data_IF_048255391603
#
_entry.id   IF_048255391603
#
_cell.length_a   1.000
_cell.length_b   1.000
_cell.length_c   1.000
_cell.angle_alpha   90.00
_cell.angle_beta   90.00
_cell.angle_gamma   90.00
#
_symmetry.space_group_name_H-M   'P 1'
#
loop_
_entity.id
_entity.type
_entity.pdbx_description
1 polymer ?
#
# COMPACT_ATOMS: atom_id res chain seq x y z
N UNK A 1 -20.81 -2.83 -8.11
CA UNK A 1 -19.50 -2.59 -8.32
C UNK A 1 -19.61 -3.34 -9.77
N UNK A 2 -18.62 -2.62 -10.85
CA UNK A 2 -18.81 -3.70 -11.72
C UNK A 2 -17.21 -4.01 -12.21
N UNK A 3 -16.86 -5.13 -11.42
CA UNK A 3 -15.73 -6.50 -11.97
C UNK A 3 -15.94 -7.14 -12.89
N UNK A 4 -15.39 -7.53 -13.72
CA UNK A 4 -15.48 -8.62 -14.46
C UNK A 4 -15.37 -9.54 -13.78
N UNK A 5 -16.04 -10.94 -14.29
CA UNK A 5 -16.73 -11.83 -13.93
C UNK A 5 -15.26 -12.74 -13.23
N UNK A 6 -14.88 -13.26 -12.28
CA UNK A 6 -13.75 -13.78 -11.56
C UNK A 6 -12.58 -12.79 -11.05
N UNK A 7 -12.67 -11.51 -10.78
CA UNK A 7 -11.76 -10.75 -10.80
C UNK A 7 -12.18 -9.93 -9.49
N UNK A 8 -11.33 -10.34 -8.37
CA UNK A 8 -11.48 -9.43 -7.29
C UNK A 8 -11.47 -7.51 -7.20
N UNK A 9 -12.90 -7.24 -6.82
CA UNK A 9 -13.18 -5.64 -6.93
C UNK A 9 -12.66 -4.97 -6.01
N UNK A 10 -13.06 -3.62 -6.07
CA UNK A 10 -12.29 -2.75 -4.67
C UNK A 10 -13.40 -3.30 -3.35
N UNK A 11 -14.59 -3.04 -3.42
CA UNK A 11 -14.95 -3.60 -2.05
C UNK A 11 -14.81 -4.75 -1.23
N UNK A 12 -14.20 -5.61 -2.06
CA UNK A 12 -13.76 -7.28 -2.13
C UNK A 12 -12.32 -6.99 -1.26
N UNK A 13 -11.13 -5.74 -1.74
CA UNK A 13 -10.21 -5.48 -1.18
C UNK A 13 -10.15 -4.71 -0.33
N UNK A 14 -11.07 -3.97 -0.19
CA UNK A 14 -11.31 -3.05 0.94
C UNK A 14 -11.88 -3.24 2.19
N UNK A 15 -12.84 -4.76 1.96
CA UNK A 15 -13.26 -5.20 3.12
C UNK A 15 -11.84 -6.53 3.65
N UNK A 16 -11.61 -7.23 2.57
CA UNK A 16 -10.36 -7.84 3.05
C UNK A 16 -9.28 -7.60 3.75
N UNK A 17 -9.05 -6.11 3.52
CA UNK A 17 -7.69 -5.25 3.66
C UNK A 17 -8.19 -4.85 5.33
N UNK A 18 -9.16 -4.76 5.97
CA UNK A 18 -9.42 -4.47 6.85
C UNK A 18 -9.69 -5.67 8.30
N UNK A 19 -9.61 -6.94 7.19
CA UNK A 19 -9.01 -8.26 8.39
C UNK A 19 -7.43 -8.04 8.35
N UNK A 20 -7.38 -8.43 7.36
CA UNK A 20 -5.47 -7.86 6.88
C UNK A 20 -4.50 -7.32 8.00
N UNK A 21 -5.34 -5.89 8.71
CA UNK A 21 -4.85 -4.91 9.11
C UNK A 21 -5.25 -5.18 10.81
N UNK A 22 -6.28 -6.28 10.94
CA UNK A 22 -6.36 -6.62 12.37
C UNK A 22 -5.74 -7.93 12.50
N UNK A 23 -5.29 -8.53 11.13
CA UNK A 23 -4.31 -9.83 11.91
C UNK A 23 -2.95 -9.26 11.94
N UNK A 24 -2.88 -8.52 11.05
CA UNK A 24 -1.10 -8.01 11.34
C UNK A 24 -0.80 -7.20 12.45
N UNK A 25 -2.07 -6.41 13.17
CA UNK A 25 -2.42 -5.70 14.46
C UNK A 25 -1.94 -7.30 15.75
N UNK A 26 -3.21 -8.17 15.60
CA UNK A 26 -2.24 -9.36 16.27
C UNK A 26 -0.96 -10.09 16.47
N UNK A 27 -0.43 -10.18 14.92
CA UNK A 27 0.61 -10.64 14.96
C UNK A 27 1.94 -9.73 15.59
N UNK A 28 1.62 -8.43 14.97
CA UNK A 28 2.97 -7.59 15.58
C UNK A 28 2.34 -6.94 16.76
N UNK A 29 1.26 -6.69 17.35
CA UNK A 29 1.57 -5.71 18.62
C UNK A 29 0.61 -6.54 19.56
N UNK A 30 0.03 -7.96 19.50
CA UNK A 30 -1.14 -8.04 20.74
C UNK A 30 -0.96 -10.08 20.07
N UNK A 31 0.44 -10.58 20.06
CA UNK A 31 0.79 -11.80 19.57
C UNK A 31 -0.07 -13.00 20.78
N UNK A 32 0.01 -12.43 21.91
CA UNK A 32 -0.81 -13.02 23.06
C UNK A 32 -2.30 -13.88 22.61
N UNK A 33 -2.72 -13.08 21.41
CA UNK A 33 -4.47 -13.37 20.83
C UNK A 33 -4.09 -13.94 19.99
N UNK A 34 -3.06 -14.51 19.18
CA UNK A 34 -3.28 -15.42 18.12
C UNK A 34 -3.50 -17.03 18.35
N UNK A 35 -3.29 -17.48 19.43
CA UNK A 35 -4.30 -18.75 20.25
C UNK A 35 -5.45 -18.55 20.43
N UNK A 36 -5.87 -17.33 20.51
CA UNK A 36 -7.60 -17.29 20.94
C UNK A 36 -8.53 -16.57 19.88
N UNK A 37 -7.73 -16.46 18.11
CA UNK A 37 -8.51 -15.93 17.04
C UNK A 37 -10.05 -16.69 16.44
N UNK A 38 -9.77 -18.05 17.01
CA UNK A 38 -10.70 -19.17 16.59
C UNK A 38 -11.61 -19.04 17.32
N UNK A 39 -11.79 -18.95 18.58
CA UNK A 39 -12.00 -19.03 19.51
C UNK A 39 -13.56 -18.15 20.51
N UNK A 40 -12.87 -16.42 19.88
CA UNK A 40 -13.40 -15.44 20.43
C UNK A 40 -14.14 -14.49 19.08
N UNK A 41 -15.76 -14.13 19.37
CA UNK A 41 -15.91 -13.45 18.44
C UNK A 41 -15.11 -11.75 18.03
N UNK A 42 -15.28 -11.66 16.74
CA UNK A 42 -14.55 -10.49 16.34
C UNK A 42 -14.99 -9.03 17.29
N UNK A 43 -16.02 -9.20 17.81
CA UNK A 43 -16.30 -7.64 18.57
C UNK A 43 -15.43 -8.09 20.20
N UNK A 44 -15.27 -9.49 20.71
CA UNK A 44 -14.70 -9.69 21.86
C UNK A 44 -12.86 -9.19 21.52
N UNK A 45 -12.33 -10.30 19.95
CA UNK A 45 -11.29 -9.77 19.42
C UNK A 45 -10.62 -8.04 19.59
N UNK A 46 -11.70 -7.27 18.65
CA UNK A 46 -11.52 -6.01 18.75
C UNK A 46 -11.35 -4.90 20.05
N UNK A 47 -12.07 -6.07 21.07
CA UNK A 47 -12.39 -5.01 22.46
C UNK A 47 -10.43 -5.58 22.89
N UNK A 48 -10.23 -6.62 22.81
CA UNK A 48 -8.78 -7.07 23.28
C UNK A 48 -7.95 -6.31 22.91
N UNK A 49 -8.04 -5.94 21.63
CA UNK A 49 -7.08 -5.22 20.82
C UNK A 49 -7.14 -3.77 21.41
N UNK A 50 -8.39 -3.04 21.26
CA UNK A 50 -8.52 -2.19 21.81
C UNK A 50 -8.35 -1.30 23.90
N UNK A 51 -7.98 -2.63 24.50
CA UNK A 51 -7.30 -2.69 25.75
C UNK A 51 -6.12 -2.78 25.93
N UNK A 52 -5.50 -3.80 25.10
CA UNK A 52 -3.99 -3.98 25.06
C UNK A 52 -3.19 -2.70 24.15
N UNK A 53 -3.33 -2.11 23.41
CA UNK A 53 -3.13 -0.92 22.86
C UNK A 53 -3.61 0.02 23.54
N UNK A 54 -3.87 0.44 24.63
CA UNK A 54 -4.03 1.48 25.62
C UNK A 54 -2.66 1.24 26.75
N UNK A 55 -3.24 0.02 27.25
CA UNK A 55 -2.63 -0.32 28.64
C UNK A 55 -0.92 -0.71 28.17
N UNK A 56 -1.04 -0.80 26.86
CA UNK A 56 1.01 -0.88 26.05
C UNK A 56 0.96 0.55 25.80
N UNK A 57 0.40 2.04 25.84
CA UNK A 57 0.60 3.42 25.56
C UNK A 57 0.84 3.20 24.01
N UNK A 58 0.42 2.83 23.27
CA UNK A 58 0.35 2.73 21.66
C UNK A 58 -0.28 4.62 21.82
N UNK A 59 -1.55 4.82 22.30
CA UNK A 59 -2.29 5.57 22.62
C UNK A 59 -3.17 6.07 23.73
N UNK A 60 -3.80 7.01 23.96
CA UNK A 60 -4.15 7.32 25.41
C UNK A 60 -6.02 6.82 25.74
N UNK A 61 -6.40 6.42 24.71
CA UNK A 61 -7.96 6.24 25.05
C UNK A 61 -8.08 5.26 23.64
N UNK A 62 -9.55 4.69 23.89
CA UNK A 62 -9.99 3.51 22.89
C UNK A 62 -11.07 4.51 21.62
N UNK A 63 -11.26 5.82 21.80
CA UNK A 63 -11.23 6.34 20.37
C UNK A 63 -10.06 6.86 19.69
N UNK A 64 -8.97 7.16 20.23
CA UNK A 64 -7.80 6.77 19.37
C UNK A 64 -7.30 6.03 19.05
N UNK A 65 -7.79 4.76 19.61
CA UNK A 65 -7.40 3.41 19.17
C UNK A 65 -7.93 3.17 17.85
N UNK A 66 -9.46 2.97 17.69
CA UNK A 66 -10.16 3.14 16.51
C UNK A 66 -8.99 4.32 15.49
N UNK A 67 -9.63 4.81 15.59
CA UNK A 67 -8.68 6.25 14.53
C UNK A 67 -7.32 5.25 14.26
N UNK A 68 -6.58 4.94 14.97
CA UNK A 68 -5.18 4.16 14.67
C UNK A 68 -5.28 3.31 13.73
N UNK A 69 -5.77 2.32 14.01
CA UNK A 69 -6.61 1.53 13.37
C UNK A 69 -7.34 1.47 11.97
N UNK A 70 -7.87 2.37 11.90
CA UNK A 70 -8.46 3.05 10.78
C UNK A 70 -7.48 3.64 9.95
N UNK A 71 -6.37 4.58 10.57
CA UNK A 71 -5.45 4.99 9.94
C UNK A 71 -4.05 3.89 9.13
N UNK A 72 -4.12 2.59 9.90
CA UNK A 72 -3.56 1.43 9.67
C UNK A 72 -4.13 0.89 8.49
N UNK A 73 -5.39 0.59 8.50
CA UNK A 73 -6.12 0.08 7.19
C UNK A 73 -6.21 0.54 6.25
N UNK A 74 -5.93 1.95 6.44
CA UNK A 74 -5.19 3.12 5.20
C UNK A 74 -4.39 2.91 4.53
N UNK A 75 -3.39 3.05 5.36
CA UNK A 75 -1.90 2.82 5.01
C UNK A 75 -1.87 1.54 4.53
N UNK A 76 -2.39 0.49 4.48
CA UNK A 76 -2.36 -1.43 4.26
C UNK A 76 -2.92 -1.02 2.49
N UNK A 77 -4.35 -0.68 2.55
CA UNK A 77 -5.02 -0.44 1.53
C UNK A 77 -3.62 0.34 0.22
N UNK A 78 -3.34 1.25 0.66
CA UNK A 78 -2.46 2.24 -0.07
C UNK A 78 -1.20 1.36 -0.96
N UNK A 79 -0.90 0.86 0.80
CA UNK A 79 0.52 0.06 0.53
C UNK A 79 0.39 -1.15 -0.85
N UNK A 80 -1.30 -1.79 -0.56
CA UNK A 80 -1.44 -3.07 -1.48
C UNK A 80 -1.47 -2.29 -3.07
N UNK A 81 -2.53 -1.18 -2.93
CA UNK A 81 -1.88 -0.64 -4.12
C UNK A 81 -1.08 -0.89 -5.00
N UNK A 82 -0.20 0.28 -4.31
CA UNK A 82 1.46 0.28 -4.68
C UNK A 82 1.61 -1.05 -5.25
N UNK A 83 1.80 -1.97 -4.47
CA UNK A 83 2.43 -3.19 -4.43
C UNK A 83 2.07 -4.20 -5.77
N UNK A 84 0.83 -4.51 -5.67
CA UNK A 84 0.12 -5.16 -6.18
C UNK A 84 -0.47 -4.27 -7.55
N UNK A 85 -0.57 -5.38 -8.76
CA UNK A 85 -1.01 -4.93 -9.92
C UNK A 85 -2.12 -4.76 -9.87
N UNK A 86 -3.04 -3.57 -10.09
CA UNK A 86 -4.27 -3.48 -9.97
C UNK A 86 -4.37 -3.30 -12.14
N UNK A 87 -5.73 -3.44 -12.22
CA UNK A 87 -6.48 -3.14 -13.67
C UNK A 87 -7.48 -2.56 -13.39
N UNK A 88 -7.71 -1.63 -14.28
CA UNK A 88 -8.61 -0.82 -14.51
C UNK A 88 -9.84 -1.74 -15.79
N UNK A 89 -11.38 -1.34 -15.06
CA UNK A 89 -12.58 -2.01 -16.24
C UNK A 89 -13.19 -1.22 -16.23
N UNK A 90 -13.25 -0.98 -17.91
CA UNK A 90 -14.67 -0.35 -18.50
C UNK A 90 -16.26 -0.51 -18.04
N UNK A 91 -17.14 0.25 -17.69
CA UNK A 91 -18.57 -0.48 -17.57
C UNK A 91 -18.57 -1.44 -18.78
N UNK A 92 -18.27 -1.47 -20.66
CA UNK A 92 -18.02 -2.27 -21.45
C UNK A 92 -17.32 -3.77 -21.44
N UNK A 93 -16.50 -3.77 -20.55
CA UNK A 93 -15.73 -4.86 -20.00
C UNK A 93 -14.34 -4.58 -20.86
N UNK A 94 -13.92 -3.62 -21.09
CA UNK A 94 -12.68 -3.32 -21.80
C UNK A 94 -11.90 -3.09 -20.53
N UNK A 95 -10.44 -3.78 -20.43
CA UNK A 95 -8.94 -3.99 -19.66
C UNK A 95 -7.38 -3.61 -20.02
N UNK A 96 -7.25 -2.56 -18.45
CA UNK A 96 -6.21 -2.08 -18.84
C UNK A 96 -5.33 -2.34 -17.86
N UNK A 97 -3.70 -1.85 -17.31
CA UNK A 97 -3.15 -2.13 -16.06
C UNK A 97 -3.44 -0.30 -15.86
N UNK A 98 -3.43 -0.65 -13.78
CA UNK A 98 -3.88 0.80 -13.71
C UNK A 98 -2.62 2.26 -13.28
N UNK A 99 -2.50 2.99 -13.74
CA UNK A 99 -1.02 3.41 -13.83
C UNK A 99 -0.82 4.46 -12.72
N UNK A 100 0.41 3.70 -12.00
CA UNK A 100 0.87 3.81 -10.31
C UNK A 100 0.51 5.01 -9.97
N UNK A 101 0.51 6.35 -10.48
CA UNK A 101 0.20 7.24 -9.72
C UNK A 101 -1.50 7.43 -9.91
N UNK A 102 -2.28 6.95 -10.57
CA UNK A 102 -3.84 6.85 -9.98
C UNK A 102 -4.03 6.09 -8.78
N UNK A 103 -3.38 4.89 -8.54
CA UNK A 103 -3.24 4.19 -7.54
C UNK A 103 -2.53 5.37 -5.93
N UNK A 104 -2.43 6.30 -6.54
CA UNK A 104 -1.75 6.93 -5.46
C UNK A 104 -2.63 7.77 -4.25
N UNK A 105 -2.26 7.67 -3.48
CA UNK A 105 -2.56 8.60 -1.74
C UNK A 105 -2.22 9.95 -1.86
N UNK A 106 -3.17 10.87 -1.35
CA UNK A 106 -2.07 12.48 -1.50
C UNK A 106 -1.58 12.50 -0.41
N UNK A 107 -2.16 11.84 0.43
CA UNK A 107 -1.09 12.33 1.52
C UNK A 107 0.45 11.64 1.70
N UNK A 108 0.88 10.88 0.90
CA UNK A 108 1.73 9.66 0.00
C UNK A 108 1.79 8.85 1.39
N UNK A 109 0.94 7.58 1.30
CA UNK A 109 0.78 6.53 2.19
C UNK A 109 2.14 5.36 1.91
N UNK A 110 2.20 5.37 0.43
CA UNK A 110 3.78 4.80 0.60
C UNK A 110 4.73 6.16 0.50
N UNK A 111 6.31 5.78 1.02
CA UNK A 111 6.93 6.04 1.65
C UNK A 111 6.73 5.96 3.27
N UNK A 112 5.63 6.07 4.02
CA UNK A 112 5.46 6.20 5.27
C UNK A 112 6.07 4.67 6.11
N UNK A 113 6.50 4.93 7.19
CA UNK A 113 6.19 3.33 7.71
C UNK A 113 4.77 2.76 8.48
N UNK A 114 4.89 1.68 8.95
CA UNK A 114 3.39 1.86 9.31
C UNK A 114 2.88 2.79 10.83
N UNK A 115 1.72 2.47 10.69
CA UNK A 115 1.12 3.66 11.54
C UNK A 115 1.70 2.99 13.02
N UNK A 116 1.22 1.70 13.42
CA UNK A 116 1.63 1.36 14.13
C UNK A 116 3.03 0.51 14.53
N UNK A 117 3.87 0.91 13.78
CA UNK A 117 5.42 0.16 13.68
C UNK A 117 5.70 0.79 15.42
N UNK A 118 5.47 1.56 16.06
CA UNK A 118 6.44 2.18 17.06
C UNK A 118 5.20 2.99 17.87
N UNK A 119 5.60 3.11 19.38
CA UNK A 119 4.91 3.28 20.32
C UNK A 119 5.50 5.03 21.09
N UNK A 120 4.29 5.74 21.42
CA UNK A 120 3.32 6.00 20.81
C UNK A 120 2.76 6.20 19.66
N UNK A 121 1.47 6.01 18.86
CA UNK A 121 0.82 6.67 17.61
C UNK A 121 0.86 8.12 17.86
N UNK A 122 0.36 8.93 16.98
CA UNK A 122 0.80 10.30 16.35
C UNK A 122 2.22 10.89 16.69
N UNK A 123 3.13 9.82 16.48
CA UNK A 123 4.31 10.99 16.41
C UNK A 123 4.83 10.70 15.08
N UNK A 124 5.45 11.32 14.48
CA UNK A 124 6.70 11.23 13.36
C UNK A 124 5.15 11.49 12.02
N UNK A 125 5.43 10.70 11.36
CA UNK A 125 4.45 11.21 10.02
C UNK A 125 2.70 10.97 10.46
N UNK A 126 2.46 10.21 11.33
CA UNK A 126 1.16 10.21 11.99
C UNK A 126 1.36 11.51 13.22
N UNK A 127 1.36 12.29 13.30
CA UNK A 127 1.56 13.41 14.15
C UNK A 127 -0.02 14.28 13.19
N UNK A 128 0.30 14.32 12.42
CA UNK A 128 -0.96 15.38 12.06
C UNK A 128 -2.31 15.16 11.99
N UNK A 129 -2.78 13.50 12.11
CA UNK A 129 -4.01 12.92 11.85
C UNK A 129 -4.11 12.83 13.22
N UNK A 130 -3.65 12.58 14.18
CA UNK A 130 -4.36 12.25 15.37
C UNK A 130 -4.86 13.57 16.37
N UNK A 131 -3.65 14.48 15.59
CA UNK A 131 -3.23 16.06 16.56
C UNK A 131 -4.89 17.03 15.50
N UNK A 132 -5.61 16.56 14.32
CA UNK A 132 -6.20 17.23 13.81
C UNK A 132 -7.50 16.48 14.15
N UNK A 133 -7.76 15.58 14.27
CA UNK A 133 -8.71 14.53 14.98
C UNK A 133 -9.26 14.47 16.14
N UNK A 134 -7.90 14.80 17.10
CA UNK A 134 -8.58 15.10 18.74
C UNK A 134 -9.20 16.64 18.87
N UNK A 135 -8.30 17.08 17.81
CA UNK A 135 -9.14 18.88 17.98
C UNK A 135 -10.13 19.01 17.09
N UNK A 136 -11.00 17.49 16.77
CA UNK A 136 -12.70 17.33 16.26
C UNK A 136 -12.22 18.12 14.46
N UNK A 137 -11.24 18.80 13.44
CA UNK A 137 -11.12 19.16 12.46
C UNK A 137 -10.75 17.96 11.27
N UNK A 138 -10.99 17.18 11.42
CA UNK A 138 -10.30 15.79 10.87
C UNK A 138 -10.97 14.34 11.17
N UNK A 139 -11.49 14.07 10.14
CA UNK A 139 -11.97 12.21 10.37
C UNK A 139 -11.53 11.30 9.39
N UNK A 140 -11.30 10.18 9.33
CA UNK A 140 -10.90 8.83 8.56
C UNK A 140 -11.31 9.25 7.59
N UNK A 141 -12.74 9.39 7.28
CA UNK A 141 -14.03 9.61 5.67
C UNK A 141 -12.67 10.93 5.00
N UNK A 142 -12.11 11.78 6.07
CA UNK A 142 -11.36 12.77 4.64
C UNK A 142 -10.12 12.42 4.51
N UNK A 143 -9.45 11.05 5.41
CA UNK A 143 -8.36 10.63 4.59
C UNK A 143 -8.66 9.75 3.40
N UNK A 144 -9.81 8.96 3.20
CA UNK A 144 -10.38 8.24 2.53
C UNK A 144 -10.35 8.82 1.07
N UNK A 145 -11.15 10.28 1.33
CA UNK A 145 -11.08 11.17 0.07
C UNK A 145 -9.58 11.24 -0.44
N UNK A 146 -8.61 11.51 -0.34
CA UNK A 146 -7.46 12.13 -0.46
C UNK A 146 -6.94 10.83 -1.51
N UNK A 147 -7.33 9.67 -1.90
CA UNK A 147 -6.81 8.91 -3.15
C UNK A 147 -6.44 9.87 -4.21
N UNK A 148 -5.99 9.60 -5.15
CA UNK A 148 -5.44 11.03 -5.64
C UNK A 148 -7.02 10.86 -6.90
N UNK A 149 -7.14 9.30 -7.37
CA UNK A 149 -7.75 9.64 -8.86
C UNK A 149 -9.15 7.85 -8.18
N UNK A 150 -9.17 8.05 -7.32
CA UNK A 150 -9.94 6.71 -6.62
C UNK A 150 -10.82 7.24 -5.91
N UNK A 151 -12.36 6.68 -5.96
CA UNK A 151 -13.09 6.68 -5.11
C UNK A 151 -13.11 5.52 -4.12
N UNK A 152 -13.13 6.46 -3.26
CA UNK A 152 -13.19 5.18 -2.10
C UNK A 152 -14.26 4.58 -1.50
N UNK A 153 -15.22 4.98 -2.22
CA UNK A 153 -16.32 4.25 -1.46
C UNK A 153 -17.24 3.30 -3.19
N UNK A 154 -16.57 3.61 -4.15
CA UNK A 154 -17.21 2.78 -5.72
C UNK A 154 -16.01 2.02 -6.06
N UNK A 155 -14.81 2.53 -5.63
CA UNK A 155 -13.53 1.88 -6.45
C UNK A 155 -13.33 2.58 -8.09
N UNK A 156 -13.80 3.65 -8.38
CA UNK A 156 -14.23 4.21 -9.72
C UNK A 156 -13.03 5.25 -9.76
N UNK A 157 -12.70 5.30 -10.95
CA UNK A 157 -11.66 6.60 -11.18
C UNK A 157 -12.54 7.69 -11.21
N UNK A 158 -12.28 8.99 -10.49
CA UNK A 158 -13.12 10.22 -10.44
C UNK A 158 -11.64 11.79 -10.10
N UNK A 159 -12.45 12.66 -10.92
CA UNK A 159 -11.78 13.64 -10.81
C UNK A 159 -12.63 14.49 -9.59
N UNK A 160 -11.91 14.29 -8.76
CA UNK A 160 -12.38 15.41 -7.43
C UNK A 160 -11.85 16.52 -7.20
N UNK A 161 -12.70 17.47 -6.90
CA UNK A 161 -12.13 19.03 -6.96
C UNK A 161 -10.86 19.13 -6.21
N UNK A 162 -10.35 18.63 -5.45
CA UNK A 162 -8.84 18.37 -5.13
C UNK A 162 -7.49 17.59 -5.70
N UNK A 163 -8.29 16.95 -6.44
CA UNK A 163 -7.07 15.79 -7.21
C UNK A 163 -5.57 16.49 -8.19
N UNK A 164 -6.19 17.95 -8.57
CA UNK A 164 -4.68 18.23 -8.79
C UNK A 164 -3.88 18.17 -7.38
N UNK A 165 -4.23 18.63 -6.50
CA UNK A 165 -3.54 19.27 -5.19
C UNK A 165 -3.01 17.71 -5.07
N UNK A 166 -3.88 16.77 -4.49
CA UNK A 166 -3.52 15.77 -4.15
C UNK A 166 -2.67 14.67 -4.97
N UNK A 167 -2.61 15.11 -6.25
CA UNK A 167 -1.36 14.15 -7.08
C UNK A 167 0.01 15.04 -7.05
N UNK A 168 -0.26 16.39 -6.91
CA UNK A 168 0.84 17.52 -6.51
C UNK A 168 1.51 16.92 -4.63
N UNK A 169 0.60 16.96 -4.20
CA UNK A 169 1.51 16.22 -2.58
C UNK A 169 1.32 14.83 -2.96
N UNK A 170 0.70 13.71 -3.60
CA UNK A 170 1.27 12.33 -3.71
C UNK A 170 2.87 12.44 -3.97
N UNK A 171 4.18 10.92 -3.65
CA UNK A 171 4.85 10.34 -4.08
C UNK A 171 5.50 10.49 -5.56
N UNK A 172 4.09 10.54 -6.19
CA UNK A 172 4.19 10.65 -7.58
C UNK A 172 4.47 12.11 -8.31
N UNK A 173 3.91 13.14 -7.21
CA UNK A 173 3.40 14.29 -7.58
C UNK A 173 4.84 15.12 -7.40
N UNK A 174 5.51 14.90 -6.16
CA UNK A 174 6.71 15.38 -5.25
C UNK A 174 7.58 15.63 -5.86
N UNK A 175 7.66 17.47 -6.46
CA UNK A 175 9.01 17.91 -7.09
C UNK A 175 8.36 18.17 -8.71
N UNK A 176 7.21 17.73 -9.29
CA UNK A 176 6.41 17.63 -10.47
C UNK A 176 6.23 19.21 -10.63
N UNK A 177 6.20 19.83 -11.85
CA UNK A 177 5.60 21.15 -12.35
C UNK A 177 4.28 20.83 -12.28
N UNK A 178 3.64 21.95 -12.02
CA UNK A 178 1.89 21.48 -12.08
C UNK A 178 1.18 21.61 -13.47
N UNK A 179 1.88 21.58 -14.46
CA UNK A 179 1.73 21.91 -16.30
C UNK A 179 1.38 20.25 -16.39
N UNK A 180 2.81 19.57 -15.91
CA UNK A 180 2.74 17.53 -16.15
C UNK A 180 1.81 16.37 -15.41
N UNK A 181 1.19 17.44 -14.33
CA UNK A 181 0.00 16.98 -13.31
C UNK A 181 -1.29 17.27 -14.25
N UNK A 182 -1.58 18.04 -15.09
CA UNK A 182 -2.44 18.65 -15.30
C UNK A 182 -2.73 17.82 -16.83
N UNK A 183 -1.65 17.67 -17.71
CA UNK A 183 -1.58 16.86 -18.69
C UNK A 183 -1.56 15.50 -18.56
N UNK A 184 -1.39 14.52 -16.98
CA UNK A 184 -1.33 13.56 -16.60
C UNK A 184 -2.67 13.51 -16.42
N UNK A 185 -3.34 14.40 -15.66
CA UNK A 185 -5.28 14.33 -15.59
C UNK A 185 -5.56 14.30 -17.32
N UNK A 186 -5.04 15.02 -18.09
CA UNK A 186 -5.96 15.11 -19.71
C UNK A 186 -5.68 13.88 -20.36
N UNK A 187 -4.31 13.14 -19.89
CA UNK A 187 -4.14 12.36 -21.14
C UNK A 187 -4.52 11.16 -21.03
N UNK A 188 -4.26 10.53 -19.49
CA UNK A 188 -4.58 9.34 -18.82
C UNK A 188 -5.78 9.34 -17.90
N UNK A 189 -6.10 10.38 -17.03
CA UNK A 189 -7.11 10.07 -15.86
C UNK A 189 -8.63 10.52 -16.44
N UNK A 190 -8.51 12.14 -17.13
CA UNK A 190 -9.79 11.82 -18.19
C UNK A 190 -10.70 10.86 -19.30
N UNK A 191 -9.57 10.45 -19.55
CA UNK A 191 -9.97 8.85 -20.71
C UNK A 191 -11.26 7.85 -19.85
N UNK A 192 -10.73 7.57 -18.51
CA UNK A 192 -11.04 6.43 -17.93
C UNK A 192 -11.60 6.98 -16.67
N UNK A 193 -12.60 8.13 -16.31
CA UNK A 193 -13.62 8.20 -15.54
C UNK A 193 -14.60 7.21 -15.41
N UNK A 194 -14.93 6.79 -14.39
CA UNK A 194 -16.17 5.67 -14.30
C UNK A 194 -15.81 4.54 -14.47
N UNK A 195 -14.67 4.21 -14.85
CA UNK A 195 -13.88 2.71 -14.95
C UNK A 195 -13.53 2.19 -13.40
N UNK A 196 -13.73 0.92 -13.14
CA UNK A 196 -13.27 0.87 -11.53
C UNK A 196 -12.04 -0.28 -11.02
N UNK A 197 -11.48 0.01 -10.42
CA UNK A 197 -10.01 -0.63 -10.15
C UNK A 197 -10.36 -2.24 -9.86
N UNK A 198 -10.05 -3.23 -10.42
CA UNK A 198 -9.93 -4.47 -10.17
C UNK A 198 -8.88 -4.92 -10.07
N UNK A 199 -8.75 -6.57 -9.73
CA UNK A 199 -7.09 -6.99 -9.49
C UNK A 199 -7.85 -8.32 -9.63
N UNK A 200 -7.02 -9.14 -11.00
CA UNK A 200 -7.11 -10.44 -11.27
C UNK A 200 -6.26 -11.49 -10.28
N UNK A 201 -7.28 -12.59 -10.00
CA UNK A 201 -6.44 -13.13 -8.83
C UNK A 201 -5.09 -13.87 -9.22
N UNK A 202 -5.01 -14.33 -10.19
CA UNK A 202 -3.36 -14.66 -10.58
C UNK A 202 -2.41 -14.20 -10.21
N UNK A 203 -2.44 -12.37 -9.96
CA UNK A 203 -1.92 -11.77 -10.14
C UNK A 203 -1.34 -11.09 -8.61
N UNK A 204 -2.46 -11.93 -7.70
CA UNK A 204 -2.50 -11.76 -6.20
C UNK A 204 -1.79 -12.70 -5.40
N UNK A 205 -1.34 -12.67 -4.46
CA UNK A 205 -0.37 -13.80 -3.25
C UNK A 205 -1.53 -14.36 -3.01
N UNK A 206 -0.94 -15.67 -2.76
CA UNK A 206 -2.22 -16.95 -2.73
C UNK A 206 -2.62 -17.39 -1.05
N UNK A 207 -2.26 -15.95 -0.43
CA UNK A 207 -1.81 -15.96 1.37
C UNK A 207 -1.70 -14.58 2.01
N UNK A 208 -2.17 -14.51 3.13
CA UNK A 208 -2.38 -13.02 3.97
C UNK A 208 -0.51 -12.85 4.32
N UNK A 209 0.44 -14.27 4.35
CA UNK A 209 1.59 -13.84 4.58
C UNK A 209 2.26 -13.50 3.40
N UNK A 210 2.03 -14.49 2.27
CA UNK A 210 2.44 -13.48 1.10
C UNK A 210 2.60 -11.92 0.73
N UNK A 211 1.14 -11.80 1.06
CA UNK A 211 0.72 -10.19 0.94
C UNK A 211 1.35 -9.30 2.64
N UNK A 212 1.65 -9.59 3.70
CA UNK A 212 2.14 -9.27 4.35
C UNK A 212 3.62 -9.19 4.15
N UNK A 213 4.80 -10.24 3.36
CA UNK A 213 5.77 -10.16 3.19
C UNK A 213 5.98 -9.17 2.31
N UNK A 214 4.78 -9.07 0.57
CA UNK A 214 5.27 -8.31 -0.27
C UNK A 214 5.24 -6.80 -0.15
N UNK A 215 4.43 -6.43 1.39
CA UNK A 215 4.28 -4.91 2.28
C UNK A 215 5.75 -4.58 2.98
N UNK A 216 6.16 -5.97 3.60
CA UNK A 216 7.69 -5.55 4.16
C UNK A 216 7.62 -6.34 5.29
N UNK A 217 6.78 -6.98 5.97
CA UNK A 217 6.82 -8.01 7.52
C UNK A 217 7.49 -9.24 6.95
N UNK A 218 8.39 -9.02 5.98
CA UNK A 218 9.23 -10.46 6.73
C UNK A 218 9.90 -10.74 7.71
N UNK A 219 9.72 -10.14 8.90
CA UNK A 219 10.42 -10.59 10.39
C UNK A 219 9.25 -11.20 11.12
N UNK A 220 7.98 -11.41 10.94
CA UNK A 220 7.41 -12.00 11.81
C UNK A 220 6.99 -13.70 11.46
N UNK A 221 6.91 -14.54 12.06
CA UNK A 221 6.64 -15.83 11.95
C UNK A 221 5.15 -16.02 11.41
N UNK A 222 4.83 -15.83 10.31
CA UNK A 222 3.49 -16.17 9.57
C UNK A 222 3.26 -17.72 9.58
N UNK A 223 3.76 -18.73 9.88
CA UNK A 223 3.51 -20.41 10.15
C UNK A 223 2.56 -20.37 11.45
N UNK A 224 2.20 -18.97 12.29
CA UNK A 224 2.19 -19.74 13.59
C UNK A 224 0.32 -18.22 13.30
N UNK A 225 0.18 -18.25 12.19
CA UNK A 225 -1.32 -17.08 11.68
C UNK A 225 -1.60 -17.99 10.62
N UNK A 226 -0.71 -18.41 9.84
CA UNK A 226 -1.27 -19.58 8.41
C UNK A 226 -1.88 -20.74 8.99
N UNK A 227 -3.07 -20.77 9.97
CA UNK A 227 -3.27 -22.18 10.81
C UNK A 227 -4.49 -22.95 9.42
N UNK A 228 -4.25 -23.95 8.74
CA UNK A 228 -4.93 -24.13 7.87
C UNK A 228 -4.64 -23.92 6.22
N UNK A 229 -3.85 -24.09 5.81
CA UNK A 229 -3.73 -23.71 4.10
C UNK A 229 -2.62 -24.74 3.88
N UNK A 230 -2.68 -25.45 2.89
CA UNK A 230 -2.04 -26.76 2.20
C UNK A 230 -0.84 -26.48 1.87
N UNK A 231 -0.02 -27.60 1.87
CA UNK A 231 1.37 -27.34 0.91
C UNK A 231 0.90 -27.29 -0.73
N UNK A 232 1.43 -26.04 -0.99
CA UNK A 232 1.75 -25.88 -2.50
C UNK A 232 3.30 -25.08 -2.67
N UNK A 233 4.23 -25.48 -3.53
CA UNK A 233 5.24 -24.75 -3.49
C UNK A 233 5.27 -23.33 -4.27
N UNK A 234 6.42 -22.40 -3.11
CA UNK A 234 6.56 -21.33 -3.24
C UNK A 234 6.54 -20.56 -4.43
N UNK A 235 5.87 -19.50 -4.84
CA UNK A 235 6.42 -19.10 -6.19
C UNK A 235 7.69 -18.74 -5.52
N UNK A 236 8.53 -17.66 -6.58
CA UNK A 236 9.39 -16.51 -6.20
C UNK A 236 9.13 -15.09 -5.98
N UNK A 237 9.16 -15.11 -4.71
CA UNK A 237 8.76 -13.97 -4.00
C UNK A 237 8.70 -12.73 -5.33
N UNK A 238 7.82 -11.77 -5.39
CA UNK A 238 7.43 -10.35 -6.27
C UNK A 238 8.57 -9.74 -6.34
N UNK A 239 9.33 -9.19 -4.97
CA UNK A 239 10.08 -8.66 -5.20
C UNK A 239 11.71 -9.43 -5.58
N UNK A 240 11.92 -10.43 -5.62
CA UNK A 240 12.63 -11.43 -7.22
C UNK A 240 11.66 -11.52 -8.53
N UNK A 241 11.17 -11.14 -9.05
CA UNK A 241 10.92 -10.79 -9.85
C UNK A 241 11.31 -9.57 -11.05
N UNK A 242 11.00 -8.68 -9.46
CA UNK A 242 11.29 -7.33 -9.65
C UNK A 242 12.68 -6.95 -9.60
N UNK A 243 13.64 -7.26 -8.96
CA UNK A 243 14.89 -7.55 -9.37
C UNK A 243 15.38 -8.12 -10.55
N UNK A 244 14.96 -9.52 -10.73
CA UNK A 244 15.03 -9.67 -12.46
C UNK A 244 14.76 -8.90 -13.20
N UNK A 245 14.41 -8.04 -13.11
CA UNK A 245 13.88 -6.88 -13.90
C UNK A 245 14.65 -5.57 -14.13
N UNK A 246 15.32 -5.13 -12.83
CA UNK A 246 15.99 -4.28 -12.63
C UNK A 246 17.41 -4.74 -13.35
N UNK A 247 17.89 -6.19 -13.25
CA UNK A 247 19.29 -6.37 -13.29
C UNK A 247 19.05 -6.79 -14.93
N UNK A 248 18.77 -7.22 -15.81
CA UNK A 248 18.39 -7.46 -17.06
C UNK A 248 18.26 -6.08 -17.39
N UNK A 249 18.02 -4.75 -17.24
CA UNK A 249 17.87 -3.42 -17.48
C UNK A 249 19.00 -2.30 -17.14
N UNK A 250 19.50 -2.86 -15.98
CA UNK A 250 20.68 -2.17 -15.57
C UNK A 250 21.50 -3.50 -14.48
N UNK A 251 22.61 -4.05 -15.55
CA UNK A 251 22.90 -4.87 -14.60
C UNK A 251 24.58 -4.77 -14.00
N UNK A 252 24.78 -3.44 -14.68
CA UNK A 252 26.10 -2.82 -13.63
C UNK A 252 25.35 -1.69 -12.43
N UNK A 253 24.02 -1.89 -12.40
CA UNK A 253 23.52 -0.53 -11.54
C UNK A 253 23.36 1.02 -12.33
N UNK A 254 22.95 2.10 -11.44
CA UNK A 254 22.28 3.22 -11.97
C UNK A 254 22.67 3.72 -13.34
N UNK A 255 24.36 3.94 -13.35
CA UNK A 255 24.72 4.82 -13.98
C UNK A 255 24.74 5.59 -14.21
N UNK A 256 23.82 6.94 -13.40
CA UNK A 256 23.43 8.15 -13.20
C UNK A 256 22.01 8.13 -14.03
N UNK A 257 21.66 7.22 -14.57
CA UNK A 257 20.04 7.11 -15.10
C UNK A 257 19.20 7.90 -14.33
N UNK A 258 18.22 8.87 -14.51
CA UNK A 258 17.05 9.68 -13.51
C UNK A 258 16.48 8.77 -13.17
N UNK A 259 15.40 8.56 -11.95
CA UNK A 259 14.87 7.83 -11.57
C UNK A 259 13.38 7.76 -12.52
N UNK A 260 13.33 8.66 -13.26
CA UNK A 260 11.87 8.28 -14.17
C UNK A 260 12.04 7.78 -15.48
N UNK A 261 13.80 7.57 -15.87
CA UNK A 261 14.46 6.58 -16.00
C UNK A 261 14.56 5.13 -16.64
N UNK A 262 14.70 5.28 -14.62
CA UNK A 262 14.80 4.01 -14.16
C UNK A 262 13.55 3.38 -14.39
N UNK A 263 12.60 3.68 -13.68
CA UNK A 263 11.10 3.52 -13.30
C UNK A 263 10.31 3.39 -14.92
N UNK A 264 11.00 4.04 -15.93
CA UNK A 264 10.07 3.67 -17.09
C UNK A 264 11.18 2.10 -17.97
N UNK A 265 12.08 2.33 -17.92
CA UNK A 265 12.51 1.07 -18.59
C UNK A 265 12.57 -0.46 -17.76
N UNK A 266 12.22 -0.14 -16.33
CA UNK A 266 12.06 -1.41 -15.50
C UNK A 266 10.58 -1.77 -15.18
N UNK A 267 9.74 -0.88 -15.56
CA UNK A 267 8.33 -1.09 -15.56
C UNK A 267 7.38 -0.87 -13.70
N UNK A 268 8.11 -0.69 -13.13
CA UNK A 268 7.97 -0.87 -11.66
C UNK A 268 8.65 0.86 -11.18
N UNK A 269 7.63 0.92 -9.60
CA UNK A 269 7.92 2.04 -9.39
C UNK A 269 9.30 2.30 -8.60
N UNK A 270 9.67 3.71 -8.25
CA UNK A 270 11.00 3.66 -7.73
C UNK A 270 11.10 2.68 -6.48
N UNK A 271 9.87 2.97 -5.74
CA UNK A 271 9.83 2.71 -4.10
C UNK A 271 9.88 0.83 -4.35
N UNK A 272 9.25 0.16 -5.08
CA UNK A 272 9.64 -1.01 -5.40
C UNK A 272 10.72 -1.52 -5.84
N UNK A 273 11.66 -0.67 -6.85
CA UNK A 273 12.75 -0.49 -7.29
C UNK A 273 13.78 -1.00 -5.72
N UNK A 274 13.77 0.37 -5.03
CA UNK A 274 14.33 0.85 -3.98
C UNK A 274 14.53 -0.53 -2.99
N UNK A 275 13.12 -1.00 -2.83
CA UNK A 275 12.71 -2.22 -1.67
C UNK A 275 13.14 -3.61 -1.97
N UNK A 276 13.08 -3.69 -3.55
CA UNK A 276 13.18 -5.19 -3.95
C UNK A 276 15.22 -4.92 -3.92
N UNK A 277 15.99 -3.80 -3.97
CA UNK A 277 17.18 -4.00 -4.03
C UNK A 277 17.98 -3.70 -2.51
N UNK A 278 17.19 -2.78 -1.67
CA UNK A 278 17.43 -2.71 0.06
C UNK A 278 17.23 -4.11 0.68
N UNK A 279 16.16 -5.37 0.17
CA UNK A 279 16.44 -6.27 0.58
C UNK A 279 16.94 -7.78 0.27
N UNK A 280 17.69 -6.97 -0.82
CA UNK A 280 18.90 -7.99 -1.28
C UNK A 280 20.28 -7.57 -1.13
N UNK A 281 19.84 -6.47 -0.28
CA UNK A 281 21.60 -5.81 -0.10
C UNK A 281 22.41 -5.11 -1.22
N UNK A 282 21.48 -4.78 -2.35
CA UNK A 282 22.06 -4.52 -3.89
C UNK A 282 22.29 -3.06 -3.65
N UNK A 283 21.39 -2.33 -3.00
CA UNK A 283 21.03 -0.78 -2.77
C UNK A 283 21.83 0.48 -3.12
N UNK A 284 23.03 0.30 -2.27
CA UNK A 284 24.15 0.88 -1.98
C UNK A 284 24.73 0.98 -3.43
N UNK A 285 25.61 -0.49 -3.45
CA UNK A 285 26.27 -0.89 -4.65
C UNK A 285 25.69 -0.35 -6.22
N UNK A 286 24.28 -0.56 -6.24
CA UNK A 286 23.70 -0.60 -7.56
C UNK A 286 23.06 0.87 -7.57
N UNK A 287 23.15 1.92 -6.64
CA UNK A 287 22.87 3.10 -6.54
C UNK A 287 23.92 4.07 -6.59
N UNK A 288 24.88 3.54 -6.67
CA UNK A 288 26.47 4.39 -6.35
C UNK A 288 27.11 3.93 -7.58
N UNK A 289 26.87 3.19 -8.44
CA UNK A 289 27.48 2.54 -9.50
C UNK A 289 27.61 3.52 -10.43
N UNK A 290 28.09 4.94 -10.62
CA UNK A 290 28.09 5.84 -11.14
C UNK A 290 29.65 7.03 -11.39
N UNK A 291 30.51 6.75 -10.52
CA UNK A 291 31.68 6.72 -10.56
C UNK A 291 32.58 6.01 -10.57
N UNK A 292 33.84 5.77 -11.26
CA UNK A 292 35.26 4.65 -11.22
C UNK A 292 35.39 3.06 -11.56
N UNK A 293 35.73 3.38 -12.81
CA UNK A 293 36.31 2.03 -13.74
C UNK A 293 37.01 1.22 -12.79
N UNK A 294 36.87 0.36 -12.18
CA UNK A 294 37.57 -1.19 -11.68
C UNK A 294 38.59 -1.36 -12.91
N UNK A 295 39.84 -1.09 -12.76
CA UNK A 295 40.62 -1.68 -14.20
C UNK A 295 41.35 -2.44 -12.44
#
# INVERSE_FOLDING_TARGET
>A
MFSPEGYWSWDEIVTASAQWTRDLIIAKNCPSLLSEKEASSNWETERKIQDILVEDGFVETASHVRFAVDVAHLWLLANFLDVHDAVLCSPEGVRMRCPPIMKAHGDALDWWSWPLSSKPFGRAETWAYLNYFTKGNFRITDAQSRFCAIDYLSGTIQLKPNSKNLLLGSSYGHGCEEIYVEKFIDVQLRPVLGWAVCWNPSDLPETESEIFQSLGFSDLDWNAIDFDGGNLTASPPHQQNILDCILAVFPEGKQGATWAVVESKVGYSRRSIVRALKQNNLWSDWSESGQENKG
#
